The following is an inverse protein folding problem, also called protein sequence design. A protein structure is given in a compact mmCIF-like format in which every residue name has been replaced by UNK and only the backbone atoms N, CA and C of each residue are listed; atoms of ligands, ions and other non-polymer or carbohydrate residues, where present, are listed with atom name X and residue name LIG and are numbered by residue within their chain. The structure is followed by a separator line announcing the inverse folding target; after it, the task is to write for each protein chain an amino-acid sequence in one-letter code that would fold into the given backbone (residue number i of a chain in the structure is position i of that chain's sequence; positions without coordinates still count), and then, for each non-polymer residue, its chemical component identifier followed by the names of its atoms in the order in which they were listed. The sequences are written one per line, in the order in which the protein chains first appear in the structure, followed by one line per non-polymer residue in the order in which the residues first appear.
data_IF_814583218096
#
_entry.id   IF_814583218096
#
_cell.length_a   1.000
_cell.length_b   1.000
_cell.length_c   1.000
_cell.angle_alpha   90.00
_cell.angle_beta   90.00
_cell.angle_gamma   90.00
#
_symmetry.space_group_name_H-M   'P 1'
#
loop_
_entity.id
_entity.type
_entity.pdbx_description
1 polymer ?
#
# COMPACT_ATOMS: atom_id res chain seq x y z
N UNK A 1 22.19 27.17 -14.94
CA UNK A 1 22.05 25.71 -16.16
C UNK A 1 21.57 24.61 -15.17
N UNK A 2 22.11 24.02 -14.28
CA UNK A 2 21.72 23.12 -13.37
C UNK A 2 20.42 22.85 -13.27
N UNK A 3 19.60 24.31 -12.23
CA UNK A 3 17.92 23.74 -12.14
C UNK A 3 17.22 23.84 -13.50
N UNK A 4 17.78 24.34 -14.27
CA UNK A 4 17.18 24.22 -16.09
C UNK A 4 17.23 23.08 -16.53
N UNK A 5 17.95 22.62 -16.56
CA UNK A 5 18.33 21.00 -16.43
C UNK A 5 17.75 19.75 -15.74
N UNK A 6 17.79 20.28 -14.71
CA UNK A 6 16.76 19.11 -13.40
C UNK A 6 15.05 19.28 -13.83
N UNK A 7 14.85 20.20 -14.08
CA UNK A 7 13.48 20.62 -14.79
C UNK A 7 12.99 20.06 -16.43
N UNK A 8 13.89 20.19 -17.36
CA UNK A 8 13.74 19.75 -18.23
C UNK A 8 14.25 17.80 -18.25
N UNK A 9 14.74 17.56 -17.70
CA UNK A 9 14.61 16.20 -17.15
C UNK A 9 13.43 15.61 -16.19
N UNK A 10 13.06 16.30 -15.56
CA UNK A 10 11.65 16.09 -14.83
C UNK A 10 10.13 16.16 -15.72
N UNK A 11 10.14 16.93 -16.85
CA UNK A 11 9.27 16.89 -17.85
C UNK A 11 9.28 15.09 -18.83
N UNK A 12 10.81 15.21 -19.34
CA UNK A 12 11.18 14.41 -19.88
C UNK A 12 10.84 12.76 -19.17
N UNK A 13 10.82 13.01 -17.64
CA UNK A 13 10.49 11.89 -17.25
C UNK A 13 8.91 11.33 -17.03
N UNK A 14 8.42 12.35 -16.73
CA UNK A 14 6.66 12.61 -16.87
C UNK A 14 6.17 12.13 -18.29
N UNK A 15 6.76 12.80 -19.28
CA UNK A 15 6.89 12.66 -21.08
C UNK A 15 6.83 10.71 -20.94
N UNK A 16 7.62 10.91 -20.46
CA UNK A 16 8.02 8.73 -21.02
C UNK A 16 6.92 7.95 -19.47
N UNK A 17 6.79 8.57 -18.56
CA UNK A 17 6.37 7.89 -17.81
C UNK A 17 4.20 7.86 -18.69
N UNK A 18 3.88 9.20 -19.17
CA UNK A 18 2.76 9.13 -19.75
C UNK A 18 2.78 8.25 -20.86
N UNK A 19 3.95 8.37 -21.84
CA UNK A 19 3.99 7.28 -23.29
C UNK A 19 3.83 5.93 -22.83
N UNK A 20 4.41 5.40 -21.49
CA UNK A 20 4.29 3.78 -21.18
C UNK A 20 2.57 3.41 -20.96
N UNK A 21 2.17 4.67 -19.78
CA UNK A 21 0.77 4.71 -19.45
C UNK A 21 -0.19 4.32 -20.49
N UNK A 22 0.28 5.19 -21.97
CA UNK A 22 -0.98 5.46 -22.53
C UNK A 22 -0.84 3.93 -23.55
N UNK A 23 0.36 4.01 -24.21
CA UNK A 23 0.50 3.18 -25.53
C UNK A 23 1.02 1.82 -24.95
N UNK A 24 1.49 1.58 -23.63
CA UNK A 24 1.56 0.34 -23.51
C UNK A 24 0.60 -0.63 -22.06
N UNK A 25 0.25 0.21 -21.64
CA UNK A 25 -0.34 -0.61 -20.56
C UNK A 25 -1.65 -0.21 -21.18
N UNK A 26 -2.14 0.91 -21.38
CA UNK A 26 -4.05 1.09 -21.87
C UNK A 26 -4.02 0.31 -22.86
N UNK A 27 -2.73 0.31 -23.71
CA UNK A 27 -2.81 -0.25 -25.32
C UNK A 27 -3.56 -1.57 -24.92
N UNK A 28 -2.50 -2.19 -24.05
CA UNK A 28 -2.39 -4.25 -24.19
C UNK A 28 -3.62 -4.02 -23.73
N UNK A 29 -4.37 -3.33 -22.61
CA UNK A 29 -5.40 -4.13 -21.83
C UNK A 29 -6.74 -4.30 -22.78
N UNK A 30 -6.62 -2.86 -23.48
CA UNK A 30 -7.44 -3.11 -24.47
C UNK A 30 -7.71 -4.23 -25.62
N UNK A 31 -6.56 -4.15 -26.20
CA UNK A 31 -6.02 -5.48 -26.76
C UNK A 31 -6.85 -6.73 -26.12
N UNK A 32 -6.11 -6.89 -25.00
CA UNK A 32 -6.71 -8.08 -24.26
C UNK A 32 -7.97 -8.01 -23.96
N UNK A 33 -8.83 -7.05 -23.70
CA UNK A 33 -10.25 -7.32 -23.52
C UNK A 33 -10.90 -7.49 -24.78
N UNK A 34 -10.19 -6.98 -26.46
CA UNK A 34 -10.83 -6.83 -27.50
C UNK A 34 -10.56 -8.61 -27.56
N UNK A 35 -9.76 -9.55 -27.24
CA UNK A 35 -9.77 -10.96 -27.12
C UNK A 35 -10.44 -12.05 -25.75
N UNK A 36 -11.22 -11.39 -25.01
CA UNK A 36 -11.82 -11.92 -23.82
C UNK A 36 -10.88 -12.31 -22.96
N UNK A 37 -9.54 -11.67 -22.95
CA UNK A 37 -8.13 -11.94 -21.79
C UNK A 37 -8.00 -10.86 -21.17
N UNK A 38 -7.46 -11.62 -20.04
CA UNK A 38 -7.04 -10.59 -18.73
C UNK A 38 -6.12 -10.41 -19.06
N UNK A 39 -5.69 -9.11 -18.93
CA UNK A 39 -3.91 -8.97 -18.97
C UNK A 39 -3.37 -8.56 -17.54
N UNK A 40 -2.78 -9.26 -16.98
CA UNK A 40 -2.17 -9.65 -15.85
C UNK A 40 -0.24 -9.29 -15.62
N UNK A 41 0.23 -8.49 -15.34
CA UNK A 41 1.41 -7.96 -15.18
C UNK A 41 2.15 -7.37 -13.90
N UNK A 42 3.67 -7.60 -13.99
CA UNK A 42 4.30 -6.58 -12.93
C UNK A 42 4.55 -5.36 -13.64
N UNK A 43 3.94 -4.60 -13.19
CA UNK A 43 4.11 -2.95 -13.52
C UNK A 43 5.14 -2.50 -12.73
N UNK A 44 6.54 -2.93 -12.90
CA UNK A 44 7.61 -1.91 -11.79
C UNK A 44 8.97 -2.64 -12.26
N UNK A 45 9.90 -1.63 -11.72
CA UNK A 45 11.40 -2.06 -11.85
C UNK A 45 11.54 -1.03 -13.61
N UNK A 46 10.82 -0.42 -14.36
CA UNK A 46 11.03 0.31 -15.40
C UNK A 46 11.03 1.54 -14.88
N UNK A 47 11.60 2.65 -15.80
CA UNK A 47 11.39 4.25 -15.64
C UNK A 47 9.93 4.80 -15.77
N UNK A 48 9.24 4.25 -14.59
CA UNK A 48 8.03 5.39 -14.38
C UNK A 48 7.61 4.64 -13.11
N UNK A 49 6.17 5.50 -12.63
CA UNK A 49 5.50 5.59 -11.58
C UNK A 49 5.04 4.12 -11.28
N UNK A 50 5.20 2.68 -10.90
CA UNK A 50 4.72 1.47 -10.84
C UNK A 50 2.83 1.56 -10.41
N UNK A 51 2.10 2.77 -9.51
CA UNK A 51 1.25 2.63 -9.06
C UNK A 51 0.31 2.99 -10.29
N UNK A 52 0.78 4.16 -10.98
CA UNK A 52 -0.10 4.35 -12.48
C UNK A 52 -0.03 3.87 -13.45
N UNK A 53 0.66 2.83 -13.60
CA UNK A 53 1.20 1.58 -14.15
C UNK A 53 0.27 0.51 -14.01
N UNK A 54 0.25 -0.21 -12.86
CA UNK A 54 -0.56 -0.80 -12.37
C UNK A 54 -2.37 -0.49 -12.28
N UNK A 55 -2.59 0.52 -12.12
CA UNK A 55 -3.60 1.10 -12.32
C UNK A 55 -4.72 1.03 -13.74
N UNK A 56 -3.84 0.82 -14.87
CA UNK A 56 -4.20 0.60 -16.11
C UNK A 56 -4.51 -1.23 -16.16
N UNK A 57 -4.25 -1.98 -15.30
CA UNK A 57 -4.33 -2.93 -16.06
C UNK A 57 -5.50 -4.06 -15.25
N UNK A 58 -5.97 -4.96 -15.78
CA UNK A 58 -7.10 -5.56 -15.37
C UNK A 58 -6.33 -6.39 -13.89
N UNK A 59 -5.48 -6.76 -13.60
CA UNK A 59 -5.09 -7.89 -12.44
C UNK A 59 -3.20 -7.44 -12.80
N UNK A 60 -3.26 -6.23 -11.31
CA UNK A 60 -1.59 -5.69 -11.15
C UNK A 60 -1.09 -6.95 -10.38
N UNK A 61 -0.11 -6.93 -10.92
CA UNK A 61 0.72 -8.46 -10.12
C UNK A 61 1.66 -7.70 -9.58
N UNK A 62 2.15 -8.03 -8.23
CA UNK A 62 3.77 -7.80 -7.81
C UNK A 62 4.40 -9.16 -7.59
N UNK A 63 5.54 -9.23 -6.50
CA UNK A 63 6.34 -9.89 -6.78
C UNK A 63 6.87 -10.21 -5.41
N UNK A 64 6.96 -11.27 -4.39
CA UNK A 64 7.61 -11.55 -2.82
C UNK A 64 8.17 -12.69 -3.34
N UNK A 65 9.63 -12.69 -2.23
CA UNK A 65 10.54 -13.64 -2.27
C UNK A 65 10.49 -14.76 -1.13
N UNK A 66 10.87 -15.87 -1.17
CA UNK A 66 10.96 -16.48 0.82
C UNK A 66 11.68 -15.63 1.38
N UNK A 67 12.55 -14.84 1.13
CA UNK A 67 13.64 -14.22 1.50
C UNK A 67 12.83 -13.04 2.22
N UNK A 68 11.46 -12.18 1.24
CA UNK A 68 10.84 -11.34 1.75
C UNK A 68 11.59 -9.71 0.79
N UNK A 69 12.20 -10.16 0.09
CA UNK A 69 12.92 -9.18 -1.19
C UNK A 69 11.42 -9.17 -1.87
N UNK A 70 11.61 -7.96 -2.54
CA UNK A 70 10.14 -7.18 -3.46
C UNK A 70 8.83 -7.32 -2.69
N UNK A 71 9.17 -7.35 -1.46
CA UNK A 71 7.76 -7.37 -0.60
C UNK A 71 7.25 -5.91 -0.36
N UNK A 72 7.83 -4.61 -0.82
CA UNK A 72 7.54 -3.38 -1.37
C UNK A 72 6.77 -3.20 -2.76
N UNK A 73 7.00 -4.24 -3.49
CA UNK A 73 6.16 -4.94 -4.94
C UNK A 73 4.64 -4.68 -4.49
N UNK A 74 4.42 -5.30 -3.23
CA UNK A 74 3.02 -5.82 -2.87
C UNK A 74 1.95 -4.41 -2.08
N UNK A 75 2.97 -3.60 -1.75
CA UNK A 75 2.16 -1.88 -1.54
C UNK A 75 1.79 -1.42 -3.01
N UNK A 76 2.23 -1.67 -4.48
CA UNK A 76 2.81 -0.61 -5.08
C UNK A 76 1.00 -1.46 -5.90
N UNK A 77 1.12 -2.79 -5.74
CA UNK A 77 -0.07 -3.37 -6.67
C UNK A 77 -1.60 -3.48 -6.10
N UNK A 78 -1.29 -3.36 -4.72
CA UNK A 78 -2.52 -3.55 -3.75
C UNK A 78 -2.71 -2.58 -4.14
N UNK A 79 -2.42 -1.31 -3.74
CA UNK A 79 -2.51 0.24 -3.74
C UNK A 79 -3.59 0.81 -4.85
N UNK A 80 -2.54 0.39 -6.08
CA UNK A 80 -3.64 0.01 -7.24
C UNK A 80 -4.57 -0.35 -7.22
N UNK A 81 -4.61 -1.56 -7.09
CA UNK A 81 -6.18 -2.00 -7.31
C UNK A 81 -7.19 -1.73 -6.29
N UNK A 82 -6.51 -1.10 -4.95
CA UNK A 82 -7.42 -0.20 -4.18
C UNK A 82 -8.11 0.79 -4.86
N UNK A 83 -7.21 1.59 -5.26
CA UNK A 83 -7.43 3.10 -6.00
C UNK A 83 -8.04 2.78 -7.21
N UNK A 84 -8.07 2.05 -8.18
CA UNK A 84 -8.55 1.68 -9.36
C UNK A 84 -9.76 0.96 -9.25
N UNK A 85 -10.16 0.19 -8.46
CA UNK A 85 -11.06 -0.62 -8.28
C UNK A 85 -11.22 -2.16 -8.41
N UNK A 86 -9.81 -2.44 -8.33
CA UNK A 86 -9.48 -3.84 -8.93
C UNK A 86 -9.76 -4.84 -8.12
N UNK A 87 -10.41 -6.43 -8.35
CA UNK A 87 -10.94 -6.71 -7.26
C UNK A 87 -9.55 -7.58 -6.53
N UNK A 88 -8.77 -8.16 -7.68
CA UNK A 88 -7.68 -9.30 -7.37
C UNK A 88 -5.97 -8.55 -7.84
N UNK A 89 -5.16 -9.01 -6.80
CA UNK A 89 -3.89 -8.09 -6.78
C UNK A 89 -2.98 -10.01 -6.52
N UNK A 90 -2.76 -10.34 -8.08
CA UNK A 90 -1.57 -11.24 -8.04
C UNK A 90 -0.33 -10.96 -7.79
N UNK A 91 0.45 -11.98 -7.35
CA UNK A 91 1.70 -12.38 -6.95
C UNK A 91 2.47 -13.43 -7.40
N UNK A 92 4.12 -13.11 -8.34
CA UNK A 92 5.05 -13.88 -8.21
C UNK A 92 5.02 -14.52 -6.54
N UNK A 93 4.84 -15.32 -6.87
CA UNK A 93 4.90 -15.93 -5.15
C UNK A 93 6.38 -16.73 -4.97
N UNK A 94 6.96 -16.58 -3.32
CA UNK A 94 7.80 -17.66 -3.00
C UNK A 94 9.18 -17.94 -4.11
N UNK A 95 9.49 -16.77 -4.59
CA UNK A 95 10.53 -16.81 -5.37
C UNK A 95 11.97 -17.06 -4.57
N UNK A 96 12.88 -18.42 -4.77
CA UNK A 96 14.18 -18.16 -3.76
C UNK A 96 15.16 -18.34 -5.18
N UNK A 97 16.49 -17.86 -4.19
CA UNK A 97 17.59 -18.23 -4.26
C UNK A 97 18.18 -19.45 -4.30
N UNK A 98 19.50 -19.80 -4.63
CA UNK A 98 20.27 -21.15 -4.47
C UNK A 98 20.61 -20.92 -3.09
N UNK A 99 20.20 -20.36 -1.92
CA UNK A 99 20.45 -20.27 -0.83
C UNK A 99 19.39 -20.52 0.28
N UNK A 100 18.19 -20.21 -0.19
CA UNK A 100 16.75 -20.60 0.18
C UNK A 100 15.72 -21.20 -0.81
N UNK A 101 15.75 -21.16 -1.80
CA UNK A 101 14.63 -21.75 -2.89
C UNK A 101 15.23 -22.91 -3.06
N UNK A 102 16.84 -23.07 -3.44
CA UNK A 102 16.86 -24.49 -4.18
C UNK A 102 17.02 -25.83 -2.68
N UNK A 103 15.54 -26.57 -3.19
CA UNK A 103 15.06 -27.61 -2.00
C UNK A 103 15.23 -27.48 -0.64
N UNK A 104 15.39 -26.04 -0.60
CA UNK A 104 15.55 -25.73 0.95
C UNK A 104 14.29 -24.99 1.37
N UNK A 105 12.94 -25.52 1.10
CA UNK A 105 12.12 -24.66 1.66
C UNK A 105 10.85 -25.75 1.46
N UNK A 106 10.12 -25.85 2.44
CA UNK A 106 9.16 -26.67 3.01
C UNK A 106 7.83 -25.46 3.49
N UNK A 107 6.84 -26.11 3.63
CA UNK A 107 5.06 -24.84 3.83
C UNK A 107 5.14 -24.12 5.10
N UNK A 108 5.64 -24.85 6.17
CA UNK A 108 5.95 -24.14 7.16
C UNK A 108 7.03 -23.07 7.11
N UNK A 109 8.27 -23.39 6.53
CA UNK A 109 9.00 -22.34 6.43
C UNK A 109 8.57 -21.47 5.62
N UNK A 110 7.79 -21.85 4.64
CA UNK A 110 7.20 -19.72 4.12
C UNK A 110 6.04 -19.54 3.91
N UNK A 111 5.31 -20.10 5.18
CA UNK A 111 3.83 -19.40 5.64
C UNK A 111 4.25 -18.28 5.97
N UNK A 112 5.00 -17.84 6.47
CA UNK A 112 5.43 -16.50 7.07
C UNK A 112 5.41 -15.37 6.06
N UNK A 113 5.88 -15.86 4.97
CA UNK A 113 6.04 -14.73 3.92
C UNK A 113 4.65 -14.77 3.32
N UNK A 114 3.95 -15.96 3.11
CA UNK A 114 3.03 -15.79 2.12
C UNK A 114 1.78 -14.80 3.32
N UNK A 115 1.48 -15.02 4.43
CA UNK A 115 0.74 -14.62 5.45
C UNK A 115 1.64 -12.68 5.30
N UNK A 116 1.91 -12.41 5.46
CA UNK A 116 3.04 -11.03 5.35
C UNK A 116 2.38 -11.09 3.85
N UNK A 117 2.35 -11.53 2.77
CA UNK A 117 1.91 -10.47 1.71
C UNK A 117 0.59 -10.64 1.80
N UNK A 118 -0.40 -11.47 2.24
CA UNK A 118 -1.46 -11.34 2.15
C UNK A 118 -2.34 -10.10 3.06
N UNK A 119 -1.36 -9.76 4.59
CA UNK A 119 -1.40 -8.76 4.86
C UNK A 119 -1.10 -7.03 4.31
N UNK A 120 -0.61 -7.27 3.24
CA UNK A 120 0.08 -6.58 2.18
C UNK A 120 -1.50 -6.30 1.33
N UNK A 121 -2.20 -6.81 1.18
CA UNK A 121 -3.17 -6.99 -0.19
C UNK A 121 -2.97 -7.81 -1.12
N UNK A 122 -2.05 -8.92 -0.99
CA UNK A 122 -2.36 -10.30 -1.96
C UNK A 122 -3.40 -11.00 -1.76
N UNK A 123 -4.25 -10.96 -3.05
CA UNK A 123 -4.99 -12.29 -2.97
C UNK A 123 -5.36 -13.17 -4.14
N UNK A 124 -4.16 -13.37 -4.70
CA UNK A 124 -4.13 -14.25 -5.86
C UNK A 124 -2.31 -14.10 -6.12
N UNK A 125 -2.60 -15.94 -5.37
CA UNK A 125 -0.84 -16.08 -5.59
C UNK A 125 -0.83 -17.06 -6.74
N UNK A 126 0.42 -16.35 -7.37
CA UNK A 126 0.68 -17.52 -8.72
C UNK A 126 2.48 -18.07 -7.87
N UNK A 127 2.38 -19.31 -7.90
CA UNK A 127 3.72 -19.86 -7.51
C UNK A 127 4.83 -20.19 -8.45
N UNK A 128 5.95 -19.54 -7.91
CA UNK A 128 7.07 -19.32 -8.42
C UNK A 128 7.84 -20.56 -8.00
N UNK A 129 8.62 -21.41 -8.84
CA UNK A 129 8.09 -21.57 -10.38
C UNK A 129 7.72 -23.50 -9.84
N UNK A 130 6.69 -23.51 -11.13
CA UNK A 130 6.26 -24.98 -11.29
C UNK A 130 7.28 -25.42 -12.66
N UNK A 131 7.97 -26.10 -12.73
CA UNK A 131 9.22 -26.47 -13.82
C UNK A 131 8.50 -27.61 -14.57
N UNK A 132 8.12 -28.06 -16.12
CA UNK A 132 7.61 -29.07 -16.33
C UNK A 132 8.66 -30.12 -16.01
N UNK A 133 8.11 -31.42 -16.06
CA UNK A 133 8.70 -32.71 -15.59
C UNK A 133 8.92 -33.57 -16.92
N UNK A 134 9.90 -33.28 -17.84
CA UNK A 134 9.70 -34.22 -19.35
C UNK A 134 9.79 -35.16 -19.13
N UNK A 135 10.78 -35.96 -18.19
CA UNK A 135 10.64 -37.53 -18.31
C UNK A 135 9.34 -38.23 -16.85
N UNK A 136 8.63 -37.35 -16.57
CA UNK A 136 7.61 -37.58 -15.79
C UNK A 136 7.93 -37.81 -13.95
N UNK A 137 7.64 -38.94 -13.58
CA UNK A 137 8.24 -38.95 -12.22
C UNK A 137 9.29 -40.40 -11.73
N UNK A 138 10.20 -40.71 -13.69
CA UNK A 138 10.89 -41.62 -13.53
C UNK A 138 12.46 -40.98 -12.62
N UNK A 139 12.57 -39.74 -12.98
CA UNK A 139 13.86 -39.14 -12.14
C UNK A 139 13.02 -38.03 -11.33
N UNK A 140 13.72 -38.30 -9.82
CA UNK A 140 13.16 -37.63 -9.09
C UNK A 140 14.29 -36.79 -8.20
N UNK A 141 14.67 -35.42 -7.97
CA UNK A 141 13.32 -34.87 -7.39
C UNK A 141 12.96 -34.05 -8.74
N UNK A 142 13.70 -34.66 -9.76
CA UNK A 142 13.36 -33.91 -11.46
C UNK A 142 14.10 -32.52 -11.95
N UNK A 143 13.58 -32.05 -12.90
CA UNK A 143 13.73 -30.67 -13.75
C UNK A 143 13.18 -30.35 -12.43
N UNK A 144 14.24 -28.43 -12.44
CA UNK A 144 13.73 -27.21 -12.01
C UNK A 144 14.67 -26.53 -12.45
N UNK A 145 13.85 -25.12 -12.24
CA UNK A 145 14.51 -23.44 -12.84
C UNK A 145 15.77 -23.79 -11.99
N UNK A 146 16.77 -24.15 -12.71
CA UNK A 146 18.33 -24.11 -12.07
C UNK A 146 18.27 -24.13 -10.34
N UNK A 147 18.49 -22.74 -10.09
CA UNK A 147 18.95 -22.66 -8.57
C UNK A 147 17.47 -21.92 -8.53
N UNK A 148 16.98 -21.34 -9.12
CA UNK A 148 15.39 -20.68 -8.77
C UNK A 148 14.28 -21.29 -8.22
N UNK A 149 14.13 -21.46 -6.59
CA UNK A 149 13.06 -21.87 -6.06
C UNK A 149 12.06 -20.85 -6.11
N UNK A 150 10.66 -21.18 -5.55
CA UNK A 150 10.13 -22.53 -4.77
C UNK A 150 9.87 -23.53 -5.71
N UNK A 151 11.16 -24.81 -5.22
CA UNK A 151 10.85 -26.00 -5.91
C UNK A 151 9.26 -26.73 -6.06
N UNK A 152 8.15 -26.56 -6.73
CA UNK A 152 6.73 -26.57 -6.28
C UNK A 152 6.58 -27.23 -7.50
N UNK A 153 7.37 -28.77 -7.89
CA UNK A 153 7.08 -29.98 -8.65
C UNK A 153 6.66 -31.18 -7.94
N UNK A 154 6.15 -32.33 -8.56
CA UNK A 154 5.39 -33.52 -7.94
C UNK A 154 6.78 -34.15 -7.27
N UNK A 155 8.20 -33.85 -7.80
CA UNK A 155 9.31 -34.71 -7.17
C UNK A 155 9.21 -34.15 -5.36
N UNK A 156 8.69 -33.37 -5.01
CA UNK A 156 8.95 -32.71 -3.89
C UNK A 156 8.67 -34.10 -2.47
N UNK A 157 9.30 -33.77 -1.68
CA UNK A 157 9.19 -34.57 -0.08
C UNK A 157 8.13 -34.76 0.69
N UNK A 158 7.72 -32.82 0.37
CA UNK A 158 6.55 -33.00 0.63
C UNK A 158 4.96 -32.81 0.03
N UNK A 159 5.10 -33.15 -1.73
CA UNK A 159 4.31 -32.99 -2.20
C UNK A 159 2.58 -33.64 -1.89
N UNK A 160 2.72 -34.76 -1.51
CA UNK A 160 1.08 -35.18 -1.02
C UNK A 160 0.53 -34.26 0.01
N UNK A 161 1.34 -34.53 1.32
CA UNK A 161 1.06 -33.84 2.31
C UNK A 161 0.83 -32.01 1.64
N UNK A 162 1.38 -31.52 1.01
CA UNK A 162 1.54 -30.02 0.51
C UNK A 162 0.11 -30.02 -0.21
N UNK A 163 -1.21 -30.77 0.04
CA UNK A 163 -2.36 -30.59 -0.08
C UNK A 163 -2.88 -29.66 0.59
N UNK A 164 -2.48 -29.86 1.93
CA UNK A 164 -3.02 -29.09 3.18
C UNK A 164 -2.76 -27.63 2.90
N UNK A 165 -1.52 -27.35 2.78
CA UNK A 165 -0.90 -25.90 2.86
C UNK A 165 -1.92 -25.38 1.38
N UNK A 166 -1.91 -25.95 0.05
CA UNK A 166 -2.88 -25.71 -1.32
C UNK A 166 -3.76 -25.65 -0.77
N UNK A 167 -4.61 -25.87 0.19
CA UNK A 167 -6.12 -25.56 0.32
C UNK A 167 -5.66 -25.03 1.61
N UNK A 168 -5.01 -24.27 2.11
CA UNK A 168 -5.01 -23.16 3.24
C UNK A 168 -4.48 -21.60 2.50
N UNK A 169 -3.55 -21.65 1.61
CA UNK A 169 -3.61 -20.78 0.47
C UNK A 169 -4.82 -20.25 -0.43
N UNK A 170 -5.41 -21.29 -1.05
CA UNK A 170 -7.09 -21.17 -1.47
C UNK A 170 -8.51 -20.54 -0.54
N UNK A 171 -7.90 -21.15 1.04
CA UNK A 171 -9.13 -20.47 1.69
C UNK A 171 -8.77 -19.34 1.88
N UNK A 172 -7.95 -18.39 2.10
CA UNK A 172 -7.48 -17.47 2.67
C UNK A 172 -7.20 -16.31 1.19
N UNK A 173 -7.27 -16.94 -0.11
CA UNK A 173 -7.40 -16.08 -1.23
C UNK A 173 -8.65 -16.05 -1.59
N UNK A 174 -9.53 -16.81 -0.86
CA UNK A 174 -11.22 -16.61 -1.20
C UNK A 174 -11.53 -15.86 -0.48
N UNK A 175 -11.24 -15.70 1.12
CA UNK A 175 -11.67 -14.48 2.31
C UNK A 175 -11.28 -13.24 1.65
N UNK A 176 -10.26 -13.02 1.14
CA UNK A 176 -9.60 -11.74 0.90
C UNK A 176 -10.24 -11.09 -0.52
N UNK A 177 -10.46 -12.04 -0.84
CA UNK A 177 -11.05 -11.17 -2.24
C UNK A 177 -12.69 -10.87 -2.04
N UNK A 178 -13.27 -10.83 -0.59
CA UNK A 178 -14.53 -10.60 -0.09
C UNK A 178 -14.53 -9.46 0.01
N UNK A 179 -15.74 -8.93 -0.12
CA UNK A 179 -15.88 -7.15 -0.57
C UNK A 179 -14.91 -5.96 -0.58
N UNK A 180 -14.87 -4.76 0.03
CA UNK A 180 -13.75 -4.11 -0.95
C UNK A 180 -12.49 -3.88 0.52
N UNK A 181 -11.39 -3.18 0.42
CA UNK A 181 -10.31 -3.36 1.52
C UNK A 181 -10.71 -1.90 2.09
N UNK A 182 -9.90 -2.27 3.12
CA UNK A 182 -10.37 -0.20 4.25
C UNK A 182 -9.00 0.11 4.25
N UNK A 183 -8.89 1.14 4.33
CA UNK A 183 -7.65 1.60 4.30
C UNK A 183 -8.29 3.22 5.13
N UNK A 184 -7.76 3.66 6.80
CA UNK A 184 -7.89 4.75 7.05
C UNK A 184 -6.91 6.00 5.78
N UNK A 185 -6.01 5.48 5.35
CA UNK A 185 -4.88 6.78 5.31
C UNK A 185 -4.05 6.57 3.53
N UNK A 186 -4.63 7.40 2.83
CA UNK A 186 -4.24 7.50 1.45
C UNK A 186 -2.45 8.39 1.21
N UNK A 187 -1.89 7.36 0.88
CA UNK A 187 -0.17 8.66 0.37
C UNK A 187 0.05 9.14 -1.06
N UNK A 188 0.15 9.84 -1.12
CA UNK A 188 0.33 10.91 -2.86
C UNK A 188 1.89 9.95 -3.19
N UNK A 189 1.83 9.41 -3.80
CA UNK A 189 3.28 8.99 -4.93
C UNK A 189 3.77 9.81 -5.66
N UNK A 190 5.10 10.38 -5.44
CA UNK A 190 5.49 11.55 -6.04
C UNK A 190 5.77 10.73 -7.47
N UNK A 191 5.50 11.20 -8.75
CA UNK A 191 5.79 10.24 -10.48
C UNK A 191 6.97 10.83 -10.57
N UNK A 192 7.81 11.69 -10.09
CA UNK A 192 8.87 11.50 -10.20
C UNK A 192 10.30 11.15 -9.51
N UNK A 193 9.79 10.81 -8.12
CA UNK A 193 10.59 10.07 -6.97
C UNK A 193 9.64 9.21 -6.51
N UNK A 194 8.99 8.04 -7.13
CA UNK A 194 8.41 7.01 -6.72
C UNK A 194 9.39 5.67 -5.94
N UNK A 195 10.67 5.73 -6.07
CA UNK A 195 11.35 4.48 -5.34
C UNK A 195 11.54 4.86 -4.30
N UNK A 196 11.44 6.46 -4.20
CA UNK A 196 11.94 6.84 -2.39
C UNK A 196 10.52 7.16 -1.38
N UNK A 197 9.51 6.94 -1.96
CA UNK A 197 8.31 7.58 -1.06
C UNK A 197 7.47 6.75 -0.21
N UNK A 198 7.10 7.40 0.77
CA UNK A 198 6.27 6.70 1.40
C UNK A 198 7.44 5.44 2.26
N UNK A 199 7.20 5.29 3.46
CA UNK A 199 7.97 3.93 4.30
C UNK A 199 7.36 2.76 3.94
N UNK A 200 7.70 1.66 3.28
CA UNK A 200 8.36 0.32 3.82
C UNK A 200 7.74 -0.11 4.56
N UNK A 201 7.03 -0.83 4.70
CA UNK A 201 6.39 -0.98 6.45
C UNK A 201 5.02 -1.76 6.46
N UNK A 202 5.14 -2.94 7.14
CA UNK A 202 4.04 -4.24 6.98
C UNK A 202 3.47 -4.29 8.48
N UNK A 203 3.48 -3.71 9.45
CA UNK A 203 2.59 -3.49 10.63
C UNK A 203 2.41 -2.21 10.76
N UNK A 204 0.94 -1.76 10.45
CA UNK A 204 0.42 -0.69 10.54
C UNK A 204 -1.13 -0.39 11.20
N UNK A 205 -1.48 0.27 12.31
CA UNK A 205 -2.27 0.25 13.26
C UNK A 205 -3.35 0.72 12.12
N UNK A 206 -3.10 1.10 11.59
CA UNK A 206 -4.47 1.94 10.49
C UNK A 206 -3.56 1.40 9.04
N UNK A 207 -3.97 0.75 8.17
CA UNK A 207 -4.04 0.41 6.66
C UNK A 207 -3.91 1.86 5.99
N UNK A 208 -3.11 1.51 5.13
CA UNK A 208 -2.64 2.63 4.02
C UNK A 208 -2.88 2.07 2.60
N UNK A 209 -2.98 3.15 1.70
CA UNK A 209 -2.72 2.71 0.35
C UNK A 209 -1.60 3.77 -0.27
N UNK A 210 -1.08 3.67 -1.41
CA UNK A 210 -0.26 4.96 -2.37
C UNK A 210 -1.07 5.06 -3.67
N UNK A 211 -1.20 6.22 -4.02
CA UNK A 211 -2.00 6.67 -5.23
C UNK A 211 -0.86 7.88 -6.03
N UNK A 212 -1.76 7.26 -7.10
CA UNK A 212 -0.83 8.16 -8.10
C UNK A 212 -1.27 9.31 -8.47
N UNK A 213 -0.32 10.26 -8.91
CA UNK A 213 -0.87 11.99 -8.40
C UNK A 213 -1.96 12.49 -9.71
N UNK A 214 -2.17 11.12 -10.81
CA UNK A 214 -3.06 11.44 -11.80
C UNK A 214 -4.38 11.16 -11.12
N UNK A 215 -4.41 10.07 -10.26
CA UNK A 215 -5.56 9.93 -10.01
C UNK A 215 -6.28 10.87 -8.41
N UNK A 216 -5.18 11.49 -7.57
CA UNK A 216 -5.50 12.57 -7.23
C UNK A 216 -6.47 13.94 -7.83
N UNK A 217 -5.43 14.26 -8.70
CA UNK A 217 -5.81 15.03 -9.54
C UNK A 217 -7.33 15.16 -10.39
N UNK A 218 -7.15 14.02 -10.67
CA UNK A 218 -8.62 13.73 -11.47
C UNK A 218 -9.95 12.93 -11.06
N UNK A 219 -9.57 12.13 -9.86
CA UNK A 219 -10.72 11.26 -9.06
C UNK A 219 -10.92 11.14 -8.15
N UNK A 220 -9.76 12.23 -6.98
CA UNK A 220 -10.38 11.95 -5.23
C UNK A 220 -10.79 13.32 -5.71
N UNK A 221 -12.35 12.55 -4.55
CA UNK A 221 -13.06 14.37 -4.02
C UNK A 221 -12.74 13.88 -2.37
N UNK A 222 -13.46 15.06 -1.98
CA UNK A 222 -14.28 14.58 -0.37
C UNK A 222 -15.18 15.21 -0.10
N UNK A 223 -15.95 14.16 0.36
CA UNK A 223 -17.30 14.19 0.73
C UNK A 223 -17.79 13.05 1.95
N UNK A 224 -18.54 13.09 3.05
CA UNK A 224 -18.83 12.70 3.93
C UNK A 224 -18.07 12.11 5.03
N UNK A 225 -17.40 13.18 4.81
CA UNK A 225 -16.20 12.95 6.24
C UNK A 225 -14.84 12.07 5.57
N UNK A 226 -14.96 12.07 4.38
CA UNK A 226 -13.65 10.79 3.04
C UNK A 226 -13.28 11.59 2.29
N UNK A 227 -11.81 11.66 2.29
CA UNK A 227 -11.06 11.44 0.74
C UNK A 227 -11.47 10.14 0.05
N UNK A 228 -12.44 10.53 -1.02
CA UNK A 228 -13.20 9.02 -1.81
C UNK A 228 -12.28 9.13 -3.20
N UNK A 229 -12.80 7.59 -3.83
CA UNK A 229 -12.48 7.70 -5.35
C UNK A 229 -13.87 7.22 -5.51
N UNK A 230 -13.61 6.61 -7.21
CA UNK A 230 -14.81 6.09 -7.64
C UNK A 230 -14.61 4.86 -7.84
N UNK A 231 -13.35 4.33 -7.34
CA UNK A 231 -13.73 3.10 -6.58
C UNK A 231 -13.94 2.20 -5.23
N UNK A 232 -14.17 2.92 -5.15
CA UNK A 232 -15.08 3.17 -3.22
C UNK A 232 -14.26 3.13 -2.58
N UNK A 233 -12.81 3.17 -2.80
CA UNK A 233 -11.82 3.26 -1.62
C UNK A 233 -12.19 4.83 -0.88
N UNK A 234 -11.94 4.87 0.55
CA UNK A 234 -12.33 5.69 1.36
C UNK A 234 -11.45 6.14 2.55
N UNK A 235 -10.56 7.42 2.46
CA UNK A 235 -9.28 7.67 2.99
C UNK A 235 -9.93 8.50 4.01
N UNK A 236 -9.51 8.50 5.62
CA UNK A 236 -9.39 9.97 6.28
C UNK A 236 -8.18 10.58 6.62
N UNK A 237 -7.21 10.32 6.07
CA UNK A 237 -6.14 11.36 6.11
C UNK A 237 -5.24 11.29 4.91
N UNK A 238 -4.98 12.24 4.37
CA UNK A 238 -3.95 12.88 2.63
C UNK A 238 -2.99 12.54 3.35
N UNK A 239 -1.56 11.98 3.13
CA UNK A 239 -0.45 11.82 3.18
C UNK A 239 0.50 12.92 2.32
N UNK A 240 1.11 14.00 2.01
CA UNK A 240 1.90 14.01 1.09
C UNK A 240 3.55 13.46 0.75
N UNK A 241 3.97 13.15 -0.16
CA UNK A 241 5.33 12.80 -0.14
C UNK A 241 6.39 14.04 0.46
N UNK A 242 7.41 13.91 1.04
CA UNK A 242 8.21 15.60 0.96
C UNK A 242 8.20 15.72 -0.17
N UNK A 243 8.26 17.06 -0.07
CA UNK A 243 8.01 17.93 -1.56
C UNK A 243 9.57 17.81 -1.74
N UNK A 244 10.46 17.91 -1.13
CA UNK A 244 11.94 18.25 -0.92
C UNK A 244 11.82 20.09 -1.70
N UNK A 245 10.74 20.86 -1.68
CA UNK A 245 10.71 22.11 -2.26
C UNK A 245 9.61 21.64 -3.49
N UNK A 246 9.32 21.16 -4.03
CA UNK A 246 8.89 20.94 -5.44
C UNK A 246 7.65 20.41 -5.30
N UNK A 247 6.56 21.18 -6.12
CA UNK A 247 5.17 20.26 -6.36
C UNK A 247 4.49 21.25 -7.18
N UNK A 248 3.71 20.66 -8.09
CA UNK A 248 3.07 20.95 -9.31
C UNK A 248 1.88 22.18 -9.08
N UNK A 249 1.59 23.29 -9.29
CA UNK A 249 0.87 24.42 -9.16
C UNK A 249 -0.64 23.61 -9.16
N UNK A 250 -0.77 22.34 -10.32
CA UNK A 250 -2.12 21.70 -10.55
C UNK A 250 -2.68 21.13 -8.77
N UNK A 251 -2.12 20.23 -8.34
CA UNK A 251 -1.50 19.30 -7.14
C UNK A 251 -2.19 20.25 -6.03
N UNK A 252 -1.37 21.64 -5.76
CA UNK A 252 -1.66 22.42 -4.55
C UNK A 252 -3.13 22.71 -4.65
N UNK A 253 -3.41 23.72 -6.19
CA UNK A 253 -4.91 23.67 -6.21
C UNK A 253 -5.76 22.20 -5.96
N UNK A 254 -5.59 21.59 -6.47
CA UNK A 254 -6.50 20.36 -6.08
C UNK A 254 -6.89 20.01 -4.37
N UNK A 255 -5.26 20.19 -3.72
CA UNK A 255 -5.21 20.07 -2.48
C UNK A 255 -5.91 21.13 -1.54
N UNK A 256 -5.60 22.32 -1.91
CA UNK A 256 -6.63 23.10 -1.47
C UNK A 256 -8.14 23.21 -1.37
N UNK A 257 -8.58 22.86 -2.54
CA UNK A 257 -10.05 22.48 -2.78
C UNK A 257 -10.32 21.42 -1.63
N UNK A 258 -9.51 20.23 -1.49
CA UNK A 258 -10.30 19.13 -0.59
C UNK A 258 -10.28 19.36 0.22
N UNK A 259 -9.36 20.34 0.99
CA UNK A 259 -9.22 20.80 2.60
C UNK A 259 -10.39 21.70 2.70
N UNK A 260 -10.15 22.61 1.60
CA UNK A 260 -11.73 23.69 2.24
C UNK A 260 -12.73 22.82 2.25
N UNK A 261 -13.24 21.23 1.28
CA UNK A 261 -14.17 20.63 1.86
C UNK A 261 -14.33 19.98 3.25
N UNK A 262 -12.95 19.86 4.02
CA UNK A 262 -13.10 18.96 5.38
C UNK A 262 -11.73 18.15 5.50
N UNK A 263 -10.96 18.34 4.16
CA UNK A 263 -9.96 16.89 3.87
C UNK A 263 -8.40 16.92 5.07
N UNK A 264 -8.38 16.51 5.98
CA UNK A 264 -6.98 16.58 6.54
C UNK A 264 -6.13 15.78 5.76
N UNK A 265 -4.95 16.83 5.67
CA UNK A 265 -3.78 16.73 4.70
C UNK A 265 -2.49 16.71 5.68
N UNK A 266 -1.40 15.86 5.60
CA UNK A 266 -0.33 15.36 6.65
C UNK A 266 0.88 15.55 5.78
N UNK A 267 1.86 16.52 5.94
CA UNK A 267 2.81 16.75 5.46
C UNK A 267 4.37 16.64 6.13
N UNK A 268 5.53 17.03 6.07
CA UNK A 268 6.80 17.08 6.63
C UNK A 268 7.48 18.19 5.86
N UNK A 269 7.49 19.04 4.81
CA UNK A 269 8.19 19.90 4.02
C UNK A 269 6.67 20.73 3.47
N UNK A 270 6.86 21.92 3.13
CA UNK A 270 6.63 23.24 1.84
C UNK A 270 7.38 23.31 0.38
N UNK A 271 6.17 22.98 -0.54
CA UNK A 271 7.03 23.37 -1.71
C UNK A 271 6.89 24.98 -2.06
N UNK A 272 8.01 25.09 -2.69
CA UNK A 272 8.80 26.61 -2.97
C UNK A 272 8.24 26.83 -4.59
N UNK A 273 8.46 25.68 -5.53
CA UNK A 273 8.98 25.95 -7.00
C UNK A 273 8.00 24.65 -7.42
N UNK A 274 7.94 24.93 -9.30
CA UNK A 274 7.52 23.91 -10.42
C UNK A 274 8.67 22.80 -9.97
N UNK A 275 8.41 21.48 -10.36
CA UNK A 275 9.31 20.92 -10.48
C UNK A 275 9.71 20.77 -11.88
N UNK A 276 9.19 20.95 -12.98
CA UNK A 276 8.97 21.14 -14.59
C UNK A 276 9.41 22.73 -14.71
N UNK A 277 9.77 22.67 -16.28
CA UNK A 277 10.00 23.73 -17.14
C UNK A 277 8.47 24.18 -17.58
N UNK A 278 7.24 23.91 -17.40
CA UNK A 278 6.14 24.12 -17.89
C UNK A 278 5.44 25.48 -17.09
N UNK A 279 5.53 26.60 -17.95
CA UNK A 279 5.33 27.90 -17.65
C UNK A 279 6.00 28.35 -16.60
N UNK A 280 7.39 28.04 -16.74
CA UNK A 280 8.22 28.55 -16.16
C UNK A 280 9.24 29.91 -16.65
N UNK A 281 9.26 31.00 -15.69
CA UNK A 281 9.48 31.11 -14.42
C UNK A 281 8.43 31.46 -13.50
N UNK A 282 7.30 31.76 -14.49
CA UNK A 282 5.85 32.92 -13.79
C UNK A 282 5.40 31.48 -12.89
N UNK A 283 5.32 30.18 -12.96
CA UNK A 283 4.87 28.91 -12.57
C UNK A 283 5.76 29.00 -10.67
N UNK A 284 6.46 29.24 -10.59
CA UNK A 284 7.09 29.09 -9.67
C UNK A 284 6.62 30.21 -8.39
N UNK A 285 6.21 31.64 -9.07
CA UNK A 285 5.91 32.25 -8.06
C UNK A 285 4.08 31.94 -7.72
N UNK A 286 3.46 31.22 -8.58
CA UNK A 286 2.07 30.48 -8.66
C UNK A 286 2.25 29.61 -7.44
N UNK A 287 2.91 28.59 -7.22
CA UNK A 287 3.18 27.70 -6.85
C UNK A 287 3.94 28.35 -5.11
N UNK A 288 4.15 29.36 -4.99
CA UNK A 288 4.37 30.06 -3.42
C UNK A 288 3.12 30.63 -2.87
N UNK A 289 2.29 31.76 -4.11
CA UNK A 289 1.25 31.98 -3.80
C UNK A 289 0.10 30.33 -3.01
N UNK A 290 0.25 29.83 -3.62
CA UNK A 290 -0.95 28.40 -3.59
C UNK A 290 -0.56 27.37 -2.43
N UNK A 291 1.47 27.62 -2.40
CA UNK A 291 1.57 27.08 -1.06
C UNK A 291 1.25 27.74 0.58
N UNK A 292 1.11 29.73 0.13
CA UNK A 292 0.99 30.13 1.41
C UNK A 292 -0.41 30.02 1.46
N UNK A 293 -1.50 29.80 0.64
CA UNK A 293 -2.87 29.78 0.73
C UNK A 293 -2.96 27.99 1.52
N UNK A 294 -2.05 27.48 1.29
CA UNK A 294 -2.37 25.86 2.08
C UNK A 294 -1.75 25.76 3.15
N UNK A 295 -0.53 26.14 3.47
CA UNK A 295 0.50 25.71 4.72
C UNK A 295 0.36 27.37 5.67
N UNK A 296 -0.11 28.13 5.57
CA UNK A 296 -0.46 29.54 5.99
C UNK A 296 1.24 30.00 6.63
N UNK A 297 0.60 30.02 7.98
CA UNK A 297 2.26 29.97 8.73
C UNK A 297 2.63 29.14 9.33
N UNK A 298 2.45 27.93 9.15
CA UNK A 298 3.18 26.63 9.57
C UNK A 298 4.68 26.55 9.40
N UNK A 299 5.36 26.52 9.76
CA UNK A 299 6.51 25.97 9.90
C UNK A 299 7.34 25.13 10.44
N UNK A 300 6.88 24.01 11.14
CA UNK A 300 6.99 22.89 11.06
C UNK A 300 8.37 22.65 12.16
N UNK A 301 8.15 24.22 13.47
CA UNK A 301 9.50 24.60 14.61
C UNK A 301 8.16 24.59 15.61
N UNK A 302 7.55 25.72 15.58
CA UNK A 302 6.71 26.20 16.50
C UNK A 302 4.70 26.84 16.28
N UNK A 303 4.96 26.29 14.85
CA UNK A 303 2.84 26.31 14.24
C UNK A 303 3.20 24.90 12.87
N UNK A 304 2.63 24.17 13.79
CA UNK A 304 2.41 22.70 12.83
C UNK A 304 1.04 22.62 12.27
N UNK A 305 -0.42 23.18 12.42
CA UNK A 305 -1.50 23.48 12.16
C UNK A 305 -1.86 24.44 11.07
N UNK A 306 -2.66 24.07 10.15
CA UNK A 306 -3.00 25.09 9.32
C UNK A 306 -4.56 24.92 9.50
N UNK A 307 -5.42 25.76 9.37
CA UNK A 307 -7.28 25.52 9.39
C UNK A 307 -7.69 25.84 7.64
N UNK A 308 -7.61 25.07 7.06
CA UNK A 308 -8.21 25.78 5.57
C UNK A 308 -9.58 25.16 5.16
N UNK A 309 -10.49 26.29 5.03
CA UNK A 309 -11.83 26.03 5.17
C UNK A 309 -12.32 24.42 5.94
N UNK A 310 -13.43 24.11 5.44
CA UNK A 310 -13.32 23.11 7.04
C UNK A 310 -12.59 21.80 7.12
N UNK A 311 -11.33 22.05 6.47
CA UNK A 311 -10.54 20.93 6.69
C UNK A 311 -9.21 21.72 6.91
N UNK A 312 -7.92 20.79 6.95
CA UNK A 312 -6.29 21.58 7.72
C UNK A 312 -5.60 20.56 6.95
N UNK A 313 -4.29 21.88 7.14
CA UNK A 313 -3.13 20.82 7.08
C UNK A 313 -2.42 20.64 8.41
N UNK A 314 -1.98 19.26 8.55
CA UNK A 314 -0.78 19.36 9.52
C UNK A 314 0.46 19.06 9.27
N UNK A 315 1.45 19.73 9.96
CA UNK A 315 2.57 19.60 9.67
C UNK A 315 3.28 18.20 10.65
N UNK A 316 4.01 17.55 10.25
CA UNK A 316 4.75 16.27 11.13
C UNK A 316 6.37 15.91 10.83
N UNK A 317 7.01 16.25 11.90
CA UNK A 317 8.19 16.11 11.93
C UNK A 317 8.73 14.93 11.35
N UNK A 318 8.18 14.06 12.18
CA UNK A 318 8.11 12.47 11.31
C UNK A 318 6.29 11.86 11.57
N UNK A 319 5.81 11.22 10.02
CA UNK A 319 4.90 10.70 10.24
C UNK A 319 5.18 8.92 10.70
N UNK A 320 6.63 8.54 10.58
CA UNK A 320 6.52 7.01 10.72
C UNK A 320 7.51 6.98 11.98
N UNK A 321 8.08 5.84 11.99
CA UNK A 321 8.79 5.44 13.25
C UNK A 321 9.51 4.06 13.17
N UNK A 322 11.00 3.99 12.78
CA UNK A 322 11.62 2.42 12.96
C UNK A 322 11.43 1.73 14.50
N UNK A 323 10.68 0.98 14.26
CA UNK A 323 10.62 -0.18 15.97
C UNK A 323 10.71 -1.04 15.23
N UNK A 324 11.49 -1.56 16.45
CA UNK A 324 12.32 -3.06 16.87
C UNK A 324 11.64 -3.69 17.54
N UNK A 325 10.62 -4.63 16.89
CA UNK A 325 9.67 -5.71 17.28
C UNK A 325 9.79 -6.95 17.93
N UNK A 326 9.27 -6.96 19.50
CA UNK A 326 9.63 -8.55 19.97
C UNK A 326 9.81 -9.77 18.61
N UNK A 327 8.70 -9.43 17.80
CA UNK A 327 8.67 -10.69 16.95
C UNK A 327 9.46 -10.77 16.07
N UNK A 328 10.36 -9.31 15.03
CA UNK A 328 11.73 -9.72 14.77
C UNK A 328 12.86 -10.30 15.06
N UNK A 329 12.69 -10.03 16.87
CA UNK A 329 13.71 -10.33 17.61
C UNK A 329 13.60 -11.75 17.95
N UNK A 330 12.34 -12.62 18.11
CA UNK A 330 12.01 -14.08 17.93
C UNK A 330 12.59 -14.91 16.60
N UNK A 331 12.51 -14.00 15.54
CA UNK A 331 12.91 -14.58 14.55
C UNK A 331 14.23 -14.50 13.87
N UNK A 332 14.80 -13.61 14.19
CA UNK A 332 16.80 -12.90 14.10
C UNK A 332 17.06 -14.10 15.01
N UNK A 333 16.49 -14.50 16.28
CA UNK A 333 17.07 -15.55 16.76
C UNK A 333 17.13 -16.58 16.73
N UNK A 334 15.69 -17.33 16.04
CA UNK A 334 15.25 -18.35 15.52
C UNK A 334 15.81 -18.95 13.88
N UNK A 335 16.39 -18.43 13.66
CA UNK A 335 17.55 -18.79 12.41
C UNK A 335 18.50 -19.24 12.61
N UNK A 336 18.83 -19.57 11.46
CA UNK A 336 20.04 -21.01 10.68
C UNK A 336 20.94 -19.67 10.89
N UNK A 337 22.02 -19.39 11.33
CA UNK A 337 22.92 -18.35 11.80
C UNK A 337 24.27 -18.73 10.38
N UNK A 338 24.52 -17.81 9.55
CA UNK A 338 25.72 -18.42 8.86
C UNK A 338 25.02 -17.21 7.30
N UNK A 339 24.34 -16.88 6.96
CA UNK A 339 23.67 -16.43 5.60
C UNK A 339 23.61 -14.80 5.64
N UNK A 340 24.41 -14.08 5.20
CA UNK A 340 24.15 -12.80 5.56
C UNK A 340 22.98 -11.71 5.32
N UNK A 341 21.86 -12.80 4.40
CA UNK A 341 20.28 -12.22 3.93
C UNK A 341 19.47 -12.34 5.08
N UNK A 342 19.41 -13.10 5.77
CA UNK A 342 18.84 -13.47 6.87
C UNK A 342 19.46 -12.67 8.69
N UNK A 343 20.41 -11.75 8.14
CA UNK A 343 20.47 -10.46 9.77
C UNK A 343 20.36 -9.62 9.65
N UNK A 344 19.52 -8.93 8.05
CA UNK A 344 18.81 -8.08 7.91
C UNK A 344 17.32 -8.31 8.23
N UNK A 345 16.88 -7.15 8.84
CA UNK A 345 15.57 -7.46 9.23
C UNK A 345 14.40 -6.74 8.26
N UNK A 346 13.40 -7.77 8.26
CA UNK A 346 12.11 -6.89 7.23
C UNK A 346 11.61 -5.67 8.08
N UNK A 347 12.04 -4.58 7.08
CA UNK A 347 12.00 -3.37 8.28
C UNK A 347 10.06 -3.30 8.66
N UNK A 348 9.89 -3.25 9.53
CA UNK A 348 9.20 -3.03 10.35
C UNK A 348 8.52 -1.04 10.58
N UNK A 349 8.14 -0.57 9.74
CA UNK A 349 8.05 0.90 10.04
C UNK A 349 6.86 0.46 10.54
N UNK A 350 6.23 2.01 11.65
CA UNK A 350 5.22 2.25 12.45
C UNK A 350 5.23 3.55 12.54
N UNK A 351 3.46 3.98 12.30
CA UNK A 351 2.46 5.40 12.60
C UNK A 351 3.52 6.06 13.75
N UNK A 352 3.90 7.39 13.38
CA UNK A 352 4.88 7.84 14.79
C UNK A 352 3.55 7.94 15.88
N UNK A 353 3.98 8.38 16.74
CA UNK A 353 2.79 8.87 18.05
C UNK A 353 2.00 10.10 17.85
N UNK A 354 2.57 11.08 17.36
CA UNK A 354 1.92 12.32 16.15
C UNK A 354 0.96 11.92 15.35
N UNK A 355 1.37 11.45 14.13
CA UNK A 355 0.45 10.57 13.10
C UNK A 355 -0.69 10.07 13.76
N UNK A 356 -0.41 8.47 15.07
CA UNK A 356 -1.48 8.23 15.52
C UNK A 356 -2.56 9.40 16.44
N UNK A 357 -1.85 10.64 17.05
CA UNK A 357 -2.90 11.52 17.43
C UNK A 357 -3.33 12.34 16.74
N UNK A 358 -3.06 12.23 15.29
CA UNK A 358 -3.82 12.94 14.10
C UNK A 358 -5.22 12.03 13.92
N UNK A 359 -4.85 10.80 13.63
CA UNK A 359 -5.89 10.04 13.63
C UNK A 359 -6.57 9.94 14.58
N UNK A 360 -6.37 9.42 15.82
CA UNK A 360 -7.21 10.04 16.67
C UNK A 360 -8.58 10.94 17.27
N UNK A 361 -7.77 12.31 16.09
CA UNK A 361 -8.45 13.52 16.56
C UNK A 361 -9.68 13.38 15.06
N UNK A 362 -9.98 12.54 14.48
CA UNK A 362 -10.61 12.66 13.30
C UNK A 362 -11.65 12.03 13.78
N UNK A 363 -12.81 12.57 14.22
CA UNK A 363 -14.17 11.55 14.40
C UNK A 363 -14.90 11.62 13.44
N UNK A 364 -15.28 10.19 12.53
CA UNK A 364 -16.32 9.77 11.78
C UNK A 364 -17.45 10.27 11.91
N UNK A 365 -18.05 10.56 10.48
CA UNK A 365 -19.32 10.82 10.77
C UNK A 365 -20.67 9.92 10.44
N UNK A 366 -20.08 9.14 10.72
CA UNK A 366 -21.15 7.33 10.14
C UNK A 366 -21.04 6.66 11.64
N UNK A 367 -20.14 6.60 12.60
CA UNK A 367 -20.16 6.15 13.94
C UNK A 367 -20.99 6.54 15.13
N UNK A 368 -21.54 5.89 15.46
CA UNK A 368 -22.34 5.89 16.68
C UNK A 368 -21.86 4.78 17.87
N UNK A 369 -21.51 5.17 18.96
CA UNK A 369 -20.94 4.59 20.12
C UNK A 369 -22.42 3.94 20.86
N UNK A 370 -22.88 2.96 21.21
CA UNK A 370 -23.78 2.85 21.90
C UNK A 370 -23.79 2.26 22.59
N UNK A 371 -22.15 1.66 23.66
CA UNK A 371 -22.17 1.74 24.89
C UNK A 371 -20.59 1.80 25.12
N UNK A 372 -20.57 2.99 25.81
CA UNK A 372 -19.16 3.41 26.12
C UNK A 372 -18.40 3.21 27.97
N UNK A 373 -18.05 2.41 28.09
CA UNK A 373 -16.80 2.00 29.26
C UNK A 373 -15.80 1.94 28.56
N UNK A 374 -15.28 2.86 28.51
CA UNK A 374 -13.59 2.90 27.89
C UNK A 374 -13.48 3.98 26.73
N UNK A 375 -12.55 4.58 26.74
CA UNK A 375 -12.55 5.59 25.79
C UNK A 375 -12.81 5.22 24.13
N UNK A 376 -13.51 5.33 23.13
CA UNK A 376 -14.10 5.01 22.16
C UNK A 376 -13.06 5.36 21.02
N UNK A 377 -12.72 3.82 20.39
CA UNK A 377 -12.13 3.36 19.29
C UNK A 377 -11.77 4.68 18.00
N UNK A 378 -11.13 5.45 17.56
CA UNK A 378 -10.60 5.08 16.67
C UNK A 378 -9.04 4.08 17.13
N UNK A 379 -9.22 2.47 17.11
CA UNK A 379 -8.19 1.49 17.22
C UNK A 379 -7.42 1.42 18.75
N UNK A 380 -8.08 2.14 19.61
CA UNK A 380 -7.33 1.57 20.83
C UNK A 380 -8.08 2.25 22.65
N UNK A 381 -8.37 1.00 23.46
CA UNK A 381 -8.87 1.43 24.90
C UNK A 381 -9.77 0.72 25.29
N UNK A 382 -9.48 -0.19 26.54
CA UNK A 382 -10.11 -0.90 27.52
C UNK A 382 -10.27 0.11 28.74
N UNK A 383 -11.48 -0.60 29.67
CA UNK A 383 -11.58 -2.17 29.93
C UNK A 383 -13.41 -2.36 30.38
N UNK A 384 -13.45 -3.49 29.80
CA UNK A 384 -14.73 -4.29 29.90
C UNK A 384 -15.87 -3.63 28.92
N UNK A 385 -15.72 -4.29 27.67
CA UNK A 385 -16.57 -4.61 26.91
C UNK A 385 -17.41 -2.88 26.08
N UNK A 386 -16.51 -2.89 24.67
CA UNK A 386 -17.00 -2.07 23.70
C UNK A 386 -17.94 -2.79 22.85
N UNK A 387 -19.37 -1.52 22.72
CA UNK A 387 -19.86 -2.07 21.50
C UNK A 387 -20.48 -0.99 20.52
N UNK A 388 -20.26 -1.04 19.17
CA UNK A 388 -20.72 0.19 18.74
C UNK A 388 -21.26 -0.19 16.80
N UNK A 389 -22.05 0.89 16.40
CA UNK A 389 -22.73 0.65 15.02
C UNK A 389 -22.37 1.35 13.96
N UNK A 390 -21.52 1.02 12.50
CA UNK A 390 -21.69 1.35 11.50
C UNK A 390 -22.62 2.07 10.57
N UNK A 391 -23.14 2.98 10.86
CA UNK A 391 -24.58 2.98 10.15
C UNK A 391 -24.15 3.27 8.63
N UNK A 392 -25.06 2.98 7.11
CA UNK A 392 -24.99 2.85 5.97
C UNK A 392 -25.23 1.52 5.44
N UNK A 393 -24.63 1.56 3.69
CA UNK A 393 -24.82 0.61 2.87
C UNK A 393 -23.94 -0.59 3.75
N UNK A 394 -22.97 -0.35 4.23
CA UNK A 394 -21.86 -1.42 4.66
C UNK A 394 -21.85 -1.53 6.52
N UNK A 395 -23.24 -1.43 6.80
CA UNK A 395 -23.71 -1.53 7.97
C UNK A 395 -22.49 -2.36 8.88
N UNK A 396 -22.14 -2.13 10.22
CA UNK A 396 -21.15 -3.37 10.43
C UNK A 396 -21.72 -2.89 11.68
N UNK A 397 -22.28 -4.15 12.31
CA UNK A 397 -21.54 -4.43 14.36
C UNK A 397 -20.80 -4.76 14.57
N UNK A 398 -20.40 -4.48 15.48
CA UNK A 398 -19.02 -5.21 16.10
C UNK A 398 -18.74 -5.13 17.89
N UNK A 399 -18.41 -6.09 18.56
CA UNK A 399 -18.53 -6.40 19.86
C UNK A 399 -16.82 -6.40 19.96
N UNK A 400 -16.24 -5.92 20.95
CA UNK A 400 -14.76 -6.08 21.56
C UNK A 400 -14.50 -6.58 22.52
N UNK A 401 -14.09 -7.89 23.01
CA UNK A 401 -13.37 -8.02 24.38
C UNK A 401 -11.58 -8.11 24.34
N UNK A 402 -11.23 -7.92 25.51
CA UNK A 402 -9.76 -8.07 25.53
C UNK A 402 -9.66 -9.32 26.83
N UNK A 403 -8.88 -10.04 26.16
CA UNK A 403 -8.36 -11.22 26.98
C UNK A 403 -6.73 -11.35 26.97
N UNK A 404 -6.38 -11.34 28.03
CA UNK A 404 -4.53 -10.82 28.39
C UNK A 404 -4.37 -9.35 27.84
N UNK A 405 -2.66 -10.03 26.96
CA UNK A 405 -2.47 -9.22 26.00
C UNK A 405 -3.18 -9.18 24.94
N UNK A 406 -4.39 -9.65 24.30
CA UNK A 406 -4.69 -10.18 23.15
C UNK A 406 -6.03 -9.07 22.93
N UNK A 407 -6.20 -8.69 21.78
CA UNK A 407 -7.70 -7.98 21.13
C UNK A 407 -8.39 -9.19 20.72
N UNK A 408 -9.73 -9.25 20.93
CA UNK A 408 -10.61 -9.81 20.28
C UNK A 408 -11.97 -9.30 19.53
N UNK A 409 -11.88 -9.17 18.10
CA UNK A 409 -13.05 -8.52 17.66
C UNK A 409 -14.40 -9.99 17.21
N UNK A 410 -15.36 -9.31 17.45
CA UNK A 410 -16.70 -10.06 16.69
C UNK A 410 -17.30 -9.06 15.74
N UNK A 411 -16.76 -9.25 14.08
CA UNK A 411 -17.47 -8.28 13.74
C UNK A 411 -18.44 -9.20 12.56
N UNK A 412 -19.60 -8.70 12.98
CA UNK A 412 -21.15 -8.68 12.03
C UNK A 412 -20.94 -8.00 10.86
N UNK A 413 -21.74 -7.96 9.94
CA UNK A 413 -22.15 -7.61 8.58
C UNK A 413 -23.71 -7.65 8.97
N UNK A 414 -24.32 -6.29 9.42
CA UNK A 414 -25.39 -5.98 9.59
C UNK A 414 -26.98 -6.42 7.99
N UNK A 415 -25.82 -6.42 7.56
CA UNK A 415 -26.97 -7.21 5.78
C UNK A 415 -27.39 -8.57 6.03
N UNK A 416 -28.08 -8.64 6.88
CA UNK A 416 -28.92 -10.06 7.31
C UNK A 416 -29.93 -10.03 7.99
N UNK A 417 -30.76 -9.51 6.52
CA UNK A 417 -32.68 -9.81 6.93
C UNK A 417 -32.66 -10.39 5.29
#
# INVERSE_FOLDING_TARGET
NEDLTQRFQNDMYLTQTDLFADNFFTHLTRKADSLGMEFMTEPYIAPFDPIRMAGRVQVPMCEFWVSTEMMHTVRWASSAANTYGRKEVAAEAFTGRWNDGNWKTDPYAIKRAGDLAFCNGVNKVVLHGTALQPWGMDLKPGMNMFFWGTMFVPGQTWWEPGKAWVNYLSRCQYMLQQGKNVADVVGLMPTLKWRHSMPEGLHKKYNYDLMAEETLLHEMDFSGGFFRLPSGANYRVLILPKTNGKMSAAILKKLIALAKKGGTIVCEDRPSCSPGLTGYPETDAEVKTLAAQLWGDTDGKTIFEHQVGAGRLVWLNSIWQDDFDPERKYFLKTRTKGREFWDNSAVSTRWSPQFLKVMQSITLPDVEVIKASGEAMAWGGSPETAAGTRQGEDAIAWTHRRDGDSDIYFVSNQTGS
#
